data_IF_242773095714
#
_entry.id   IF_242773095714
#
_cell.length_a   1.000
_cell.length_b   1.000
_cell.length_c   1.000
_cell.angle_alpha   90.00
_cell.angle_beta   90.00
_cell.angle_gamma   90.00
#
_symmetry.space_group_name_H-M   'P 1'
#
loop_
_entity.id
_entity.type
_entity.pdbx_description
1 polymer ?
#
# COMPACT_ATOMS: atom_id res chain seq x y z
N UNK A 1 15.61 11.87 63.29
CA UNK A 1 15.77 11.05 62.60
C UNK A 1 14.64 11.40 61.33
N UNK A 2 14.07 12.21 60.63
CA UNK A 2 12.60 12.20 59.94
C UNK A 2 12.92 12.65 58.80
N UNK A 3 13.74 13.02 58.18
CA UNK A 3 14.05 13.85 57.39
C UNK A 3 14.38 12.83 56.17
N UNK A 4 14.83 12.13 56.17
CA UNK A 4 15.24 10.74 55.35
C UNK A 4 13.87 10.18 54.77
N UNK A 5 12.88 9.96 55.76
CA UNK A 5 11.88 9.32 55.46
C UNK A 5 10.87 9.74 54.87
N UNK A 6 10.53 11.68 54.70
CA UNK A 6 10.07 12.28 53.97
C UNK A 6 10.25 11.82 52.31
N UNK A 7 11.58 12.04 51.90
CA UNK A 7 12.13 12.27 51.13
C UNK A 7 12.02 11.11 50.26
N UNK A 8 11.93 9.62 50.68
CA UNK A 8 11.61 8.59 50.44
C UNK A 8 10.48 7.99 49.93
N UNK A 9 9.69 9.11 50.31
CA UNK A 9 7.81 8.63 50.38
C UNK A 9 8.03 9.32 49.29
N UNK A 10 8.45 10.70 48.89
CA UNK A 10 8.18 11.89 47.81
C UNK A 10 8.72 10.84 46.73
N UNK A 11 9.87 10.35 46.75
CA UNK A 11 10.48 9.97 45.52
C UNK A 11 9.61 8.50 44.98
N UNK A 12 9.05 7.88 46.11
CA UNK A 12 7.98 6.48 45.75
C UNK A 12 7.12 6.76 45.10
N UNK A 13 6.30 8.44 45.39
CA UNK A 13 5.06 8.84 44.48
C UNK A 13 5.53 9.24 43.19
N UNK A 14 6.55 10.28 43.43
CA UNK A 14 7.14 10.72 42.02
C UNK A 14 7.84 9.41 40.75
N UNK A 15 8.09 8.04 41.22
CA UNK A 15 8.35 7.21 40.65
C UNK A 15 6.54 6.79 40.26
N UNK A 16 5.72 6.08 40.86
CA UNK A 16 4.79 5.63 40.86
C UNK A 16 3.84 6.57 39.93
N UNK A 17 3.83 7.65 39.72
CA UNK A 17 3.09 8.87 39.26
C UNK A 17 4.40 9.12 37.70
N UNK A 18 5.23 8.78 37.70
CA UNK A 18 6.12 8.65 36.23
C UNK A 18 5.58 7.17 35.66
N UNK A 19 5.50 5.86 36.45
CA UNK A 19 5.28 4.71 35.91
C UNK A 19 3.84 5.05 35.62
N UNK A 20 2.83 5.56 36.26
CA UNK A 20 1.28 5.27 35.52
C UNK A 20 1.47 6.68 34.15
N UNK A 21 1.93 7.34 34.02
CA UNK A 21 1.96 8.12 32.95
C UNK A 21 2.54 7.76 31.73
N UNK A 22 3.85 7.07 31.60
CA UNK A 22 4.16 5.73 30.61
C UNK A 22 3.11 4.75 30.28
N UNK A 23 2.61 4.13 31.22
CA UNK A 23 1.83 3.18 31.41
C UNK A 23 0.30 3.55 30.58
N UNK A 24 -0.20 4.58 31.12
CA UNK A 24 -1.46 5.25 30.57
C UNK A 24 -0.57 5.50 28.69
N UNK A 25 0.45 6.20 28.67
CA UNK A 25 0.96 6.69 27.36
C UNK A 25 1.29 5.01 26.34
N UNK A 26 1.78 4.41 27.06
CA UNK A 26 1.74 3.13 26.18
C UNK A 26 0.60 2.62 25.91
N UNK A 27 0.11 2.60 26.62
CA UNK A 27 -1.99 1.97 26.41
C UNK A 27 -2.39 3.26 25.83
N UNK A 28 -2.84 4.35 25.83
CA UNK A 28 -3.30 5.11 24.81
C UNK A 28 -2.77 5.28 23.42
N UNK A 29 -1.36 5.26 23.48
CA UNK A 29 -0.55 5.04 22.37
C UNK A 29 -1.10 3.83 21.35
N UNK A 30 -1.03 2.75 22.26
CA UNK A 30 -1.62 1.14 20.88
C UNK A 30 -3.00 1.63 20.73
N UNK A 31 -3.69 2.43 21.62
CA UNK A 31 -5.76 2.73 21.30
C UNK A 31 -5.06 3.16 20.21
N UNK A 32 -4.59 4.37 20.12
CA UNK A 32 -4.35 5.69 19.08
C UNK A 32 -3.75 4.85 17.71
N UNK A 33 -3.14 4.09 17.66
CA UNK A 33 -2.38 3.03 16.76
C UNK A 33 -3.22 2.10 15.77
N UNK A 34 -4.28 2.06 16.56
CA UNK A 34 -5.60 0.93 16.06
C UNK A 34 -6.59 1.82 15.57
N UNK A 35 -6.93 3.32 15.85
CA UNK A 35 -7.93 3.95 15.22
C UNK A 35 -7.81 3.70 14.01
N UNK A 36 -8.99 3.69 13.33
CA UNK A 36 -9.48 3.80 12.16
C UNK A 36 -8.87 4.98 10.97
N UNK A 37 -8.13 6.53 11.69
CA UNK A 37 -7.91 7.46 11.21
C UNK A 37 -6.33 6.99 11.66
N UNK A 38 -5.89 6.29 12.37
CA UNK A 38 -4.28 5.99 12.13
C UNK A 38 -3.71 5.31 11.19
N UNK A 39 -4.85 3.93 10.89
CA UNK A 39 -4.70 2.70 9.99
C UNK A 39 -4.90 3.62 8.60
N UNK A 40 -5.93 4.53 8.16
CA UNK A 40 -5.95 5.19 7.36
C UNK A 40 -5.06 5.72 6.68
N UNK A 41 -4.39 6.82 7.65
CA UNK A 41 -3.22 7.35 7.35
C UNK A 41 -1.99 6.87 7.11
N UNK A 42 -1.59 5.78 8.00
CA UNK A 42 -0.40 4.44 7.78
C UNK A 42 -0.53 4.22 6.19
N UNK A 43 -1.93 3.93 5.50
CA UNK A 43 -2.15 3.52 4.38
C UNK A 43 -1.97 4.15 3.03
N UNK A 44 -2.70 5.59 3.03
CA UNK A 44 -2.43 6.23 2.63
C UNK A 44 -0.94 6.89 2.49
N UNK A 45 -0.23 6.84 3.47
CA UNK A 45 1.33 7.27 3.27
C UNK A 45 2.56 6.64 2.89
N UNK A 46 2.09 4.92 2.99
CA UNK A 46 2.62 3.97 2.36
C UNK A 46 2.61 4.35 0.96
N UNK A 47 1.29 4.13 0.52
CA UNK A 47 0.36 4.66 -0.91
C UNK A 47 1.36 5.43 -1.86
N UNK A 48 1.13 6.65 -1.00
CA UNK A 48 2.49 8.06 -1.27
C UNK A 48 4.03 7.90 -1.65
N UNK A 49 3.98 7.31 -0.30
CA UNK A 49 5.86 6.85 -0.25
C UNK A 49 5.86 5.81 -2.12
N UNK A 50 5.33 5.19 -1.93
CA UNK A 50 5.63 3.79 -2.99
C UNK A 50 5.47 5.07 -4.49
N UNK A 51 4.31 5.57 -4.33
CA UNK A 51 4.24 6.74 -5.83
C UNK A 51 4.82 7.41 -5.67
N UNK A 52 6.05 8.26 -5.15
CA UNK A 52 7.14 8.87 -5.51
C UNK A 52 8.41 7.92 -5.47
N UNK A 53 8.15 7.24 -4.82
CA UNK A 53 9.42 6.00 -5.04
C UNK A 53 9.26 5.10 -6.92
N UNK A 54 8.52 5.23 -7.27
CA UNK A 54 7.83 4.48 -8.35
C UNK A 54 8.76 5.29 -9.89
N UNK A 55 8.45 6.49 -9.58
CA UNK A 55 9.55 6.91 -10.99
C UNK A 55 10.97 7.65 -10.74
N UNK A 56 11.00 7.37 -9.46
CA UNK A 56 12.56 7.90 -8.76
C UNK A 56 13.32 6.27 -9.13
N UNK A 57 12.58 4.87 -8.88
CA UNK A 57 13.18 4.03 -9.01
C UNK A 57 13.41 3.35 -10.62
N UNK A 58 12.48 4.08 -11.55
CA UNK A 58 12.31 4.16 -12.80
C UNK A 58 13.64 4.93 -13.48
N UNK A 59 14.35 6.18 -13.45
CA UNK A 59 15.55 6.52 -13.82
C UNK A 59 16.78 6.03 -13.13
N UNK A 60 16.64 5.21 -12.40
CA UNK A 60 17.61 4.64 -12.12
C UNK A 60 17.78 3.24 -12.53
N UNK A 61 16.69 2.70 -13.66
CA UNK A 61 17.26 1.43 -14.46
C UNK A 61 18.10 0.91 -14.65
N UNK A 62 18.44 -0.30 -14.85
CA UNK A 62 19.54 -0.79 -15.61
C UNK A 62 19.32 -0.94 -16.85
N UNK A 63 20.12 -1.20 -17.99
CA UNK A 63 20.85 -1.31 -19.31
C UNK A 63 19.49 -2.43 -19.49
N UNK A 64 18.78 -2.12 -20.72
CA UNK A 64 18.10 -3.38 -21.30
C UNK A 64 18.33 -4.71 -21.41
N UNK A 65 20.24 -5.20 -21.52
CA UNK A 65 20.49 -6.40 -21.84
C UNK A 65 21.40 -6.81 -20.81
N UNK A 66 21.07 -6.12 -19.36
CA UNK A 66 21.61 -6.42 -18.03
C UNK A 66 20.46 -7.92 -17.66
N UNK A 67 21.35 -8.49 -16.92
CA UNK A 67 20.60 -9.74 -16.16
C UNK A 67 19.74 -8.84 -14.94
N UNK A 68 19.95 -7.91 -14.58
CA UNK A 68 19.69 -7.40 -13.35
C UNK A 68 18.35 -6.72 -13.75
N UNK A 69 17.70 -6.05 -14.76
CA UNK A 69 16.71 -6.15 -15.55
C UNK A 69 15.76 -6.88 -15.08
N UNK A 70 15.43 -8.05 -14.94
CA UNK A 70 14.66 -8.96 -14.86
C UNK A 70 14.25 -8.39 -13.10
N UNK A 71 14.75 -8.53 -12.01
CA UNK A 71 14.90 -8.20 -10.66
C UNK A 71 14.63 -6.93 -10.50
N UNK A 72 15.17 -5.62 -11.43
CA UNK A 72 14.14 -4.26 -11.15
C UNK A 72 12.83 -4.31 -12.28
N UNK A 73 12.69 -5.27 -12.49
CA UNK A 73 11.32 -5.24 -12.82
C UNK A 73 9.89 -5.97 -11.58
N UNK A 74 10.49 -7.29 -11.42
CA UNK A 74 9.99 -7.39 -10.52
C UNK A 74 9.97 -6.96 -9.26
N UNK A 75 10.86 -5.85 -9.04
CA UNK A 75 10.75 -4.96 -7.95
C UNK A 75 9.50 -4.02 -7.71
N UNK A 76 9.85 -3.47 -9.44
CA UNK A 76 9.14 -2.23 -9.72
C UNK A 76 7.44 -2.45 -10.09
N UNK A 77 7.60 -4.14 -10.18
CA UNK A 77 6.03 -4.20 -10.83
C UNK A 77 5.30 -4.62 -8.87
N UNK A 78 5.89 -5.02 -7.98
CA UNK A 78 5.85 -5.58 -6.85
C UNK A 78 5.37 -4.38 -5.86
N UNK A 79 6.34 -3.61 -6.46
CA UNK A 79 6.22 -1.99 -5.22
C UNK A 79 4.60 -1.16 -5.66
N UNK A 80 4.43 -1.01 -7.02
CA UNK A 80 3.20 -0.38 -7.55
C UNK A 80 2.14 -1.75 -7.06
N UNK A 81 2.07 -2.65 -7.35
CA UNK A 81 0.93 -3.21 -6.89
C UNK A 81 0.55 -2.98 -5.16
N UNK A 82 1.52 -2.90 -4.46
CA UNK A 82 1.41 -2.84 -3.38
C UNK A 82 1.04 -1.21 -2.97
N UNK A 83 1.57 -0.12 -3.69
CA UNK A 83 1.25 0.85 -3.94
C UNK A 83 -0.31 0.94 -4.06
N UNK A 84 -0.54 0.45 -5.39
CA UNK A 84 -2.45 0.31 -5.47
C UNK A 84 -3.06 -0.53 -4.12
N UNK A 85 -2.46 -1.28 -3.89
CA UNK A 85 -3.54 -1.73 -2.94
C UNK A 85 -3.87 -1.19 -1.53
N UNK A 86 -2.64 -0.46 -1.15
CA UNK A 86 -2.42 0.34 0.09
C UNK A 86 -3.62 1.60 0.00
N UNK A 87 -3.38 2.26 -1.16
CA UNK A 87 -4.45 3.74 -1.77
C UNK A 87 -5.84 2.65 -1.46
N UNK A 88 -6.17 1.69 -1.94
CA UNK A 88 -7.42 1.13 -2.25
C UNK A 88 -7.92 1.23 -0.62
N UNK A 89 -7.05 0.12 0.44
CA UNK A 89 -7.30 -0.17 1.51
C UNK A 89 -7.43 1.45 2.52
N UNK A 90 -7.19 2.70 1.72
CA UNK A 90 -6.92 3.75 2.78
C UNK A 90 -7.89 4.39 2.28
N UNK A 91 -9.12 4.36 0.74
CA UNK A 91 -9.70 5.04 0.09
C UNK A 91 -11.46 4.05 0.85
N UNK A 92 -11.07 2.97 1.18
CA UNK A 92 -12.13 2.12 1.73
C UNK A 92 -12.22 2.88 3.24
N UNK A 93 -11.10 3.00 3.70
CA UNK A 93 -11.46 3.70 5.37
C UNK A 93 -11.76 4.55 5.64
N UNK A 94 -11.56 5.00 4.16
CA UNK A 94 -12.27 6.96 4.85
C UNK A 94 -13.34 6.80 3.94
N UNK A 95 -14.30 5.83 3.21
CA UNK A 95 -15.74 5.85 2.92
C UNK A 95 -16.25 5.21 3.94
N UNK A 96 -15.80 4.11 4.61
CA UNK A 96 -16.59 3.63 5.93
C UNK A 96 -16.52 4.13 7.24
N UNK A 97 -15.92 4.49 7.63
CA UNK A 97 -15.47 5.34 9.10
C UNK A 97 -15.32 6.86 9.17
N UNK A 98 -15.02 7.33 7.86
CA UNK A 98 -15.18 8.94 8.09
C UNK A 98 -16.19 10.20 8.42
N UNK A 99 -17.37 9.22 7.72
CA UNK A 99 -18.37 10.24 7.21
C UNK A 99 -18.11 11.18 6.52
N UNK A 100 -17.03 11.27 5.70
CA UNK A 100 -16.58 12.45 4.87
C UNK A 100 -17.69 12.55 3.57
N UNK A 101 -18.37 11.67 2.92
CA UNK A 101 -19.42 11.42 2.17
C UNK A 101 -20.52 11.88 2.42
N UNK A 102 -21.30 12.51 1.50
CA UNK A 102 -22.68 13.40 1.82
C UNK A 102 -23.29 12.52 1.77
N UNK A 103 -23.56 10.95 0.70
CA UNK A 103 -24.21 9.99 0.44
C UNK A 103 -22.80 8.88 0.28
N UNK A 104 -23.94 7.59 0.48
CA UNK A 104 -23.06 6.38 -0.05
C UNK A 104 -22.66 6.20 -1.51
N UNK A 105 -23.20 7.22 -2.51
CA UNK A 105 -22.99 7.37 -3.89
C UNK A 105 -22.29 8.17 -4.07
N UNK A 106 -21.41 8.87 -3.02
CA UNK A 106 -20.00 9.44 -3.44
C UNK A 106 -19.14 8.53 -3.30
N UNK A 107 -19.19 8.07 -1.56
CA UNK A 107 -17.90 6.70 -1.95
C UNK A 107 -17.74 5.97 -2.66
N UNK A 108 -19.45 5.32 -3.51
CA UNK A 108 -18.77 4.58 -4.53
C UNK A 108 -18.53 4.94 -5.29
N UNK A 109 -18.58 6.07 -5.80
CA UNK A 109 -18.13 6.68 -7.37
C UNK A 109 -16.74 6.69 -7.21
N UNK A 110 -16.17 7.16 -6.14
CA UNK A 110 -14.41 7.61 -5.64
C UNK A 110 -14.14 6.26 -6.18
N UNK A 111 -14.35 4.43 -4.88
CA UNK A 111 -14.12 3.56 -5.56
C UNK A 111 -14.05 3.40 -7.14
N UNK A 112 -15.05 3.50 -7.74
CA UNK A 112 -15.56 3.22 -8.97
C UNK A 112 -14.24 3.86 -10.05
N UNK A 113 -14.09 5.07 -9.61
CA UNK A 113 -13.18 5.89 -10.51
C UNK A 113 -11.36 5.21 -10.31
N UNK A 114 -11.08 5.24 -9.26
CA UNK A 114 -10.10 4.55 -8.52
C UNK A 114 -9.84 3.09 -9.44
N UNK A 115 -10.46 1.94 -9.38
CA UNK A 115 -11.07 0.75 -10.19
C UNK A 115 -10.64 0.61 -11.72
N UNK A 116 -11.09 1.77 -12.26
CA UNK A 116 -11.28 2.25 -13.71
C UNK A 116 -9.71 3.00 -13.47
N UNK A 117 -9.00 4.07 -13.10
CA UNK A 117 -7.87 4.04 -13.21
C UNK A 117 -6.80 3.22 -13.35
N UNK A 118 -7.06 1.92 -12.27
CA UNK A 118 -6.45 1.01 -11.73
C UNK A 118 -6.48 -0.32 -12.95
N UNK A 119 -7.64 -0.43 -14.14
CA UNK A 119 -7.92 -1.43 -14.68
C UNK A 119 -7.08 -0.41 -16.58
N UNK A 120 -7.30 0.79 -16.11
CA UNK A 120 -7.12 1.30 -17.57
C UNK A 120 -5.26 0.93 -17.88
N UNK A 121 -4.41 1.61 -16.74
CA UNK A 121 -3.36 1.20 -16.27
C UNK A 121 -2.78 -0.86 -16.60
N UNK A 122 -3.36 -1.25 -15.77
CA UNK A 122 -3.05 -2.66 -15.99
C UNK A 122 -3.12 -2.75 -17.40
N UNK A 123 -4.28 -2.16 -18.12
CA UNK A 123 -4.34 -2.13 -19.71
C UNK A 123 -3.52 -1.74 -20.37
N UNK A 124 -3.07 -0.47 -20.42
CA UNK A 124 -1.80 -0.04 -21.14
C UNK A 124 -0.79 -1.01 -20.66
N UNK A 125 -0.08 -1.32 -19.55
CA UNK A 125 0.64 -2.40 -19.33
C UNK A 125 0.57 -3.68 -20.13
N UNK A 126 -0.43 -4.31 -20.57
CA UNK A 126 -0.72 -5.77 -20.91
C UNK A 126 -0.46 -5.44 -22.86
N UNK A 127 -0.44 -4.12 -23.11
CA UNK A 127 -0.98 -3.57 -24.52
C UNK A 127 1.12 -3.60 -24.81
N UNK A 128 1.60 -2.83 -24.07
CA UNK A 128 3.13 -2.90 -23.92
C UNK A 128 3.45 -3.87 -24.14
N UNK A 129 3.28 -5.14 -23.11
CA UNK A 129 3.56 -6.49 -22.95
C UNK A 129 4.25 -7.14 -24.03
N UNK A 130 2.28 -6.89 -24.62
CA UNK A 130 2.27 -7.67 -25.92
C UNK A 130 2.95 -7.15 -27.39
N UNK A 131 3.15 -5.64 -27.47
CA UNK A 131 4.00 -5.15 -28.54
C UNK A 131 5.13 -5.42 -28.22
N UNK A 132 5.73 -5.34 -27.31
CA UNK A 132 7.35 -6.61 -26.64
C UNK A 132 7.25 -7.40 -26.97
N UNK A 133 6.71 -8.77 -27.13
CA UNK A 133 6.64 -9.71 -27.22
C UNK A 133 6.58 -10.04 -28.52
N UNK A 134 5.41 -9.46 -29.74
CA UNK A 134 5.62 -9.03 -31.16
C UNK A 134 7.40 -9.03 -31.77
N UNK A 135 7.60 -7.82 -30.67
CA UNK A 135 8.99 -7.64 -31.32
C UNK A 135 10.08 -7.89 -31.11
N UNK A 136 10.22 -8.97 -29.70
CA UNK A 136 11.13 -9.85 -30.27
C UNK A 136 11.04 -11.38 -30.28
N UNK A 137 9.70 -11.76 -30.68
CA UNK A 137 9.44 -12.83 -31.90
C UNK A 137 9.85 -12.58 -32.87
N UNK A 138 10.13 -11.60 -33.74
CA UNK A 138 10.56 -11.37 -35.27
C UNK A 138 12.09 -11.35 -34.59
N UNK A 139 12.45 -11.49 -33.74
CA UNK A 139 13.94 -11.65 -33.32
C UNK A 139 14.47 -13.18 -32.63
N UNK A 140 13.82 -13.31 -32.22
CA UNK A 140 13.86 -15.04 -32.35
C UNK A 140 12.98 -16.06 -32.93
N UNK A 141 13.48 -16.68 -33.73
CA UNK A 141 12.75 -18.10 -34.16
C UNK A 141 13.23 -18.87 -33.59
N UNK A 142 13.12 -19.04 -32.25
CA UNK A 142 13.72 -20.21 -31.50
C UNK A 142 14.19 -20.56 -30.03
N UNK A 143 13.48 -20.29 -29.01
CA UNK A 143 13.47 -20.81 -27.70
C UNK A 143 12.19 -20.76 -26.97
N UNK A 144 11.22 -21.50 -26.06
CA UNK A 144 10.21 -21.04 -25.87
C UNK A 144 10.71 -20.73 -24.15
N UNK A 145 10.19 -19.73 -23.84
CA UNK A 145 10.33 -19.45 -22.50
C UNK A 145 8.84 -18.69 -21.76
N UNK A 146 8.44 -19.32 -20.75
CA UNK A 146 7.40 -18.47 -20.24
C UNK A 146 7.59 -17.23 -20.00
N UNK A 147 7.35 -16.26 -20.52
CA UNK A 147 7.83 -15.10 -20.85
C UNK A 147 7.75 -14.13 -19.37
N UNK A 148 8.85 -13.40 -18.98
CA UNK A 148 8.44 -12.69 -17.46
C UNK A 148 6.62 -11.55 -18.19
N UNK A 149 6.54 -11.83 -19.04
CA UNK A 149 5.49 -11.15 -19.57
C UNK A 149 4.11 -11.30 -19.17
N UNK A 150 4.11 -12.58 -18.87
CA UNK A 150 3.06 -13.38 -18.97
C UNK A 150 2.47 -13.44 -16.73
N UNK A 151 3.28 -12.99 -16.31
CA UNK A 151 3.41 -13.68 -14.85
C UNK A 151 2.97 -12.02 -14.45
N UNK A 152 3.74 -10.90 -15.34
CA UNK A 152 2.97 -9.96 -14.71
C UNK A 152 1.37 -9.07 -14.83
N UNK A 153 1.18 -10.25 -16.67
CA UNK A 153 -0.28 -10.02 -16.83
C UNK A 153 -0.86 -10.62 -15.52
N UNK A 154 -0.61 -12.20 -15.38
CA UNK A 154 -1.87 -13.06 -14.22
C UNK A 154 -1.54 -12.25 -12.60
N UNK A 155 -0.34 -11.81 -12.65
CA UNK A 155 -0.33 -10.82 -11.45
C UNK A 155 -1.12 -9.59 -10.85
N UNK A 156 -1.22 -8.82 -12.33
CA UNK A 156 -1.85 -7.46 -12.34
C UNK A 156 -3.67 -7.97 -12.17
N UNK A 157 -4.02 -9.21 -12.97
CA UNK A 157 -5.59 -9.61 -13.04
C UNK A 157 -5.71 -9.93 -11.42
N UNK A 158 -5.06 -10.88 -10.99
CA UNK A 158 -5.53 -11.22 -9.35
C UNK A 158 -5.47 -9.70 -8.65
N UNK A 159 -4.49 -8.82 -8.62
CA UNK A 159 -4.72 -7.83 -7.80
C UNK A 159 -5.73 -6.88 -8.29
N UNK A 160 -6.23 -6.87 -9.73
CA UNK A 160 -7.38 -6.46 -10.29
C UNK A 160 -8.92 -7.10 -9.61
N UNK A 161 -8.65 -8.14 -9.55
CA UNK A 161 -9.94 -8.90 -8.76
C UNK A 161 -10.32 -8.72 -7.45
N UNK A 162 -8.67 -9.11 -6.74
CA UNK A 162 -8.70 -8.69 -5.48
C UNK A 162 -9.36 -7.41 -5.06
N UNK A 163 -8.96 -6.08 -5.69
CA UNK A 163 -9.29 -4.82 -5.71
C UNK A 163 -10.79 -4.82 -6.07
N UNK A 164 -11.17 -5.69 -6.80
CA UNK A 164 -12.68 -5.31 -7.27
C UNK A 164 -13.55 -6.21 -6.34
N UNK A 165 -13.09 -7.17 -5.97
CA UNK A 165 -14.03 -8.21 -4.69
C UNK A 165 -14.32 -8.06 -3.45
N UNK A 166 -13.46 -7.10 -3.05
CA UNK A 166 -12.84 -6.14 -1.46
C UNK A 166 -13.91 -5.39 -1.98
N UNK A 167 -13.75 -4.15 -3.31
CA UNK A 167 -14.64 -3.04 -3.34
C UNK A 167 -16.49 -3.70 -3.48
N UNK A 168 -16.48 -4.54 -3.69
CA UNK A 168 -17.92 -5.09 -4.15
C UNK A 168 -18.45 -5.50 -2.49
N UNK A 169 -17.41 -6.43 -2.09
CA UNK A 169 -18.39 -6.44 -0.87
C UNK A 169 -18.00 -5.39 0.60
N UNK A 170 -17.37 -4.19 0.38
CA UNK A 170 -17.86 -2.85 1.04
C UNK A 170 -19.36 -2.10 0.44
N UNK A 171 -19.02 -2.05 -1.05
CA UNK A 171 -20.66 -1.96 -1.26
C UNK A 171 -21.76 -2.15 -0.78
N UNK A 172 -22.01 -3.74 -1.09
CA UNK A 172 -22.71 -4.66 -0.85
C UNK A 172 -23.09 -5.09 1.04
N UNK A 173 -22.13 -4.59 1.57
CA UNK A 173 -22.10 -5.03 3.02
C UNK A 173 -22.64 -4.03 4.02
#
# INVERSE_FOLDING_TARGET
MGKTTHQIQLLLVVVHQQHKMAFQQCFCSNVMNLEWSSIHSLFGFIAFLLTIFQPISALFRCHPDSSARVVFNVLHAFTGYIGWLCALIAICIACVHFGLFANTSAATVLIIVFLVLLGIVALIMQIVAIRKGHQQQQEQHGTGCIGQSQLFVILALICCAIAVSISLLIIFA
#
